data_IF_598483684367
#
_entry.id   IF_598483684367
#
_cell.length_a   1.000
_cell.length_b   1.000
_cell.length_c   1.000
_cell.angle_alpha   90.00
_cell.angle_beta   90.00
_cell.angle_gamma   90.00
#
_symmetry.space_group_name_H-M   'P 1'
#
loop_
_entity.id
_entity.type
_entity.pdbx_description
1 polymer ?
#
# COMPACT_ATOMS: atom_id res chain seq x y z
N UNK A 1 -7.67 34.17 23.24
CA UNK A 1 -7.93 33.63 21.99
C UNK A 1 -7.96 32.39 22.14
N UNK A 2 -9.30 31.22 22.12
CA UNK A 2 -9.01 29.66 22.10
C UNK A 2 -7.69 29.49 21.22
N UNK A 3 -6.63 28.43 21.63
CA UNK A 3 -5.87 27.86 20.81
C UNK A 3 -6.21 27.19 19.58
N UNK A 4 -5.81 27.18 18.36
CA UNK A 4 -6.20 26.44 17.32
C UNK A 4 -6.63 24.73 17.87
N UNK A 5 -7.47 24.27 16.98
CA UNK A 5 -7.32 22.82 17.01
C UNK A 5 -8.10 22.42 15.23
N UNK A 6 -8.02 20.94 15.64
CA UNK A 6 -8.04 20.38 13.88
C UNK A 6 -8.99 19.53 14.26
N UNK A 7 -10.00 19.07 13.19
CA UNK A 7 -10.82 18.24 12.90
C UNK A 7 -10.81 17.59 11.43
N UNK A 8 -11.09 15.88 11.47
CA UNK A 8 -11.28 15.69 9.78
C UNK A 8 -12.63 14.52 10.27
N UNK A 9 -13.31 14.21 9.18
CA UNK A 9 -14.27 12.84 8.94
C UNK A 9 -13.53 11.71 9.14
N UNK A 10 -13.42 10.58 10.18
CA UNK A 10 -12.59 9.90 9.84
C UNK A 10 -13.02 8.51 9.21
N UNK A 11 -14.34 8.59 9.22
CA UNK A 11 -15.51 7.48 8.57
C UNK A 11 -15.62 8.17 7.16
N UNK A 12 -15.65 6.67 6.17
CA UNK A 12 -15.90 7.10 4.97
C UNK A 12 -16.53 8.24 4.70
N UNK A 13 -16.61 8.54 3.90
CA UNK A 13 -18.12 9.61 3.54
C UNK A 13 -19.38 8.91 2.92
N UNK A 14 -20.40 9.75 2.93
CA UNK A 14 -22.00 9.03 2.83
C UNK A 14 -22.60 9.13 3.75
N UNK A 15 -23.45 8.39 3.41
CA UNK A 15 -24.57 7.69 4.31
C UNK A 15 -24.04 6.78 5.14
N UNK A 16 -24.12 6.44 6.30
CA UNK A 16 -23.79 5.33 6.98
C UNK A 16 -24.99 5.66 8.65
N UNK A 17 -24.68 4.32 9.35
CA UNK A 17 -24.97 4.15 10.62
C UNK A 17 -24.44 5.12 11.48
N UNK A 18 -23.60 5.30 11.73
CA UNK A 18 -22.30 6.72 12.56
C UNK A 18 -21.70 6.67 11.89
N UNK A 19 -21.25 8.57 11.93
CA UNK A 19 -20.14 9.37 11.31
C UNK A 19 -18.93 9.37 12.50
N UNK A 20 -17.80 9.33 12.03
CA UNK A 20 -17.06 9.63 13.17
C UNK A 20 -15.88 10.59 12.84
N UNK A 21 -15.94 11.84 13.79
CA UNK A 21 -15.38 13.33 13.76
C UNK A 21 -13.83 12.60 14.43
N UNK A 22 -12.40 12.89 14.44
CA UNK A 22 -11.44 12.69 15.64
C UNK A 22 -10.90 14.56 15.21
N UNK A 23 -11.29 14.98 16.44
CA UNK A 23 -10.31 16.57 16.96
C UNK A 23 -9.36 16.28 17.40
N UNK A 24 -8.28 17.27 17.32
CA UNK A 24 -7.11 17.59 18.16
C UNK A 24 -6.09 18.49 17.75
N UNK A 25 -5.39 18.90 18.72
CA UNK A 25 -4.70 20.04 19.27
C UNK A 25 -4.96 20.87 20.29
N UNK A 26 -4.47 21.68 21.16
CA UNK A 26 -4.06 22.27 21.96
C UNK A 26 -5.43 22.39 22.49
N UNK A 27 -6.45 23.32 21.59
CA UNK A 27 -8.13 23.82 21.40
C UNK A 27 -9.25 22.87 21.54
N UNK A 28 -8.60 21.62 21.56
CA UNK A 28 -9.77 20.46 21.17
C UNK A 28 -10.61 19.86 22.53
N UNK A 29 -10.13 20.07 23.48
CA UNK A 29 -10.60 19.97 24.50
C UNK A 29 -11.66 21.01 25.20
N UNK A 30 -11.43 22.42 24.78
CA UNK A 30 -12.37 23.64 25.11
C UNK A 30 -13.48 24.01 24.35
N UNK A 31 -13.00 23.78 23.33
CA UNK A 31 -14.07 23.86 22.13
C UNK A 31 -14.63 22.37 22.36
N UNK A 32 -14.49 21.21 22.29
CA UNK A 32 -15.75 20.09 22.34
C UNK A 32 -16.38 20.28 23.66
N UNK A 33 -16.02 20.91 24.67
CA UNK A 33 -16.56 21.04 26.11
C UNK A 33 -17.63 21.77 25.84
N UNK A 34 -17.34 23.16 25.02
CA UNK A 34 -18.41 24.14 24.52
C UNK A 34 -19.31 23.75 23.88
N UNK A 35 -18.87 22.95 22.69
CA UNK A 35 -20.25 22.44 22.23
C UNK A 35 -21.00 21.51 23.09
N UNK A 36 -20.70 20.70 23.88
CA UNK A 36 -21.57 19.89 24.87
C UNK A 36 -22.43 20.56 25.71
N UNK A 37 -23.67 19.78 26.02
CA UNK A 37 -24.81 19.92 26.61
C UNK A 37 -24.19 20.09 28.43
N UNK A 38 -23.49 18.91 28.25
CA UNK A 38 -23.24 18.39 30.07
C UNK A 38 -21.79 18.93 30.10
N UNK A 39 -20.87 19.77 29.00
CA UNK A 39 -19.67 20.19 29.31
C UNK A 39 -18.36 19.24 29.44
N UNK A 40 -18.46 18.03 29.79
CA UNK A 40 -17.87 17.21 30.05
C UNK A 40 -17.07 16.24 29.28
N UNK A 41 -15.68 16.04 29.12
CA UNK A 41 -15.24 15.14 28.68
C UNK A 41 -14.28 13.98 29.84
N UNK A 42 -14.76 12.82 29.03
CA UNK A 42 -14.54 11.71 29.58
C UNK A 42 -12.81 11.71 29.54
N UNK A 43 -12.27 11.07 31.07
CA UNK A 43 -10.65 10.47 30.80
C UNK A 43 -10.27 9.75 29.87
N UNK A 44 -8.50 10.18 29.26
CA UNK A 44 -8.09 9.44 28.11
C UNK A 44 -8.15 7.94 28.18
N UNK A 45 -8.76 7.24 27.16
CA UNK A 45 -9.21 5.70 26.73
C UNK A 45 -10.60 5.34 27.40
N UNK A 46 -11.36 6.63 27.79
CA UNK A 46 -13.07 5.94 28.01
C UNK A 46 -13.70 7.63 27.23
N UNK A 47 -14.88 6.88 27.44
CA UNK A 47 -16.16 7.47 26.65
C UNK A 47 -17.00 7.88 27.19
N UNK A 48 -18.08 8.74 26.79
CA UNK A 48 -18.93 9.19 27.38
C UNK A 48 -20.41 9.87 26.51
N UNK A 49 -21.42 9.29 26.83
CA UNK A 49 -22.78 9.79 25.93
C UNK A 49 -22.88 11.48 26.31
N UNK A 50 -22.77 12.14 26.02
CA UNK A 50 -23.44 13.92 25.71
C UNK A 50 -24.56 14.17 24.24
N UNK A 51 -24.87 15.58 24.55
CA UNK A 51 -25.83 16.42 23.72
C UNK A 51 -24.73 17.24 22.82
N UNK A 52 -24.63 17.06 21.54
CA UNK A 52 -24.17 18.02 20.54
C UNK A 52 -25.06 19.20 20.28
N UNK A 53 -24.78 20.46 21.04
CA UNK A 53 -25.45 21.47 20.58
C UNK A 53 -25.29 22.75 19.53
N UNK A 54 -26.22 22.76 18.51
CA UNK A 54 -25.89 24.08 17.41
C UNK A 54 -25.78 25.31 18.21
N UNK A 55 -25.83 26.19 17.07
CA UNK A 55 -25.04 27.48 17.46
C UNK A 55 -26.48 28.48 18.37
N UNK A 56 -27.48 27.89 18.35
CA UNK A 56 -28.73 28.33 19.06
C UNK A 56 -28.66 27.97 20.38
N UNK A 57 -27.92 26.96 20.70
CA UNK A 57 -27.96 25.91 21.67
C UNK A 57 -28.91 25.04 22.38
N UNK A 58 -29.60 24.10 20.92
CA UNK A 58 -30.20 23.31 20.77
C UNK A 58 -29.84 22.34 20.50
N UNK A 59 -30.22 21.02 21.06
CA UNK A 59 -29.52 19.64 20.56
C UNK A 59 -29.88 19.49 19.10
N UNK A 60 -28.37 19.28 18.20
CA UNK A 60 -28.27 18.94 16.99
C UNK A 60 -28.23 17.19 16.63
N UNK A 61 -27.73 16.73 17.85
CA UNK A 61 -27.49 15.06 17.60
C UNK A 61 -27.09 14.76 19.14
N UNK A 62 -27.46 13.59 19.35
CA UNK A 62 -26.65 12.65 20.75
C UNK A 62 -25.71 11.82 20.18
N UNK A 63 -24.74 11.58 20.93
CA UNK A 63 -23.19 11.61 20.30
C UNK A 63 -21.94 11.00 21.27
N UNK A 64 -21.77 10.31 21.26
CA UNK A 64 -20.60 9.36 22.21
C UNK A 64 -18.96 10.45 21.51
N UNK A 65 -18.79 10.89 23.18
CA UNK A 65 -17.24 11.54 23.06
C UNK A 65 -16.66 10.54 23.59
N UNK A 66 -15.24 10.39 23.11
CA UNK A 66 -13.97 9.36 23.05
C UNK A 66 -12.83 10.53 23.54
N UNK A 67 -12.27 10.05 24.23
CA UNK A 67 -10.84 10.52 24.60
C UNK A 67 -9.88 9.26 24.44
N UNK A 68 -8.75 9.76 23.07
CA UNK A 68 -7.76 9.29 22.61
C UNK A 68 -6.56 8.68 23.52
N UNK A 69 -6.52 7.62 23.95
CA UNK A 69 -5.86 7.16 25.14
C UNK A 69 -4.16 7.59 24.98
N UNK A 70 -3.31 7.86 25.84
CA UNK A 70 -1.73 7.88 25.41
C UNK A 70 -1.26 6.96 25.07
N UNK A 71 -1.68 6.37 24.49
CA UNK A 71 -0.94 4.92 23.83
C UNK A 71 -1.32 5.11 22.17
N UNK A 72 -2.24 5.95 21.65
CA UNK A 72 -2.68 5.98 20.73
C UNK A 72 -1.71 7.09 19.18
N UNK A 73 -2.24 7.33 18.25
CA UNK A 73 -1.16 8.05 17.34
C UNK A 73 -1.14 9.58 17.82
N UNK A 74 -1.67 10.03 18.57
CA UNK A 74 -1.93 11.41 19.40
C UNK A 74 -1.25 11.53 20.32
N UNK A 75 0.00 10.30 20.49
CA UNK A 75 0.74 10.52 22.52
C UNK A 75 1.32 11.56 22.29
N UNK A 76 0.68 12.36 23.34
CA UNK A 76 1.25 13.63 23.87
C UNK A 76 0.63 14.94 23.63
N UNK A 77 -0.99 14.67 22.50
CA UNK A 77 -1.25 15.27 22.09
C UNK A 77 -3.12 15.51 22.12
N UNK A 78 -3.66 16.14 22.50
CA UNK A 78 -5.24 16.25 23.18
C UNK A 78 -6.09 15.81 21.81
N UNK A 79 -6.85 14.36 22.04
CA UNK A 79 -7.34 14.07 20.79
C UNK A 79 -8.62 13.81 21.64
N UNK A 80 -9.63 13.13 20.68
CA UNK A 80 -11.30 12.88 21.19
C UNK A 80 -12.09 12.45 19.76
N UNK A 81 -12.66 11.76 19.92
CA UNK A 81 -14.03 11.67 18.74
C UNK A 81 -14.96 11.65 19.16
N UNK A 82 -15.71 12.19 18.31
CA UNK A 82 -17.21 12.31 18.41
C UNK A 82 -17.52 11.90 17.44
N UNK A 83 -18.26 10.95 17.97
CA UNK A 83 -19.31 9.54 16.94
C UNK A 83 -20.95 10.48 16.94
N UNK A 84 -21.21 11.00 15.58
CA UNK A 84 -22.46 11.08 15.51
C UNK A 84 -23.37 10.41 14.29
N UNK A 85 -24.76 10.37 14.57
CA UNK A 85 -25.35 9.60 13.39
C UNK A 85 -24.79 9.64 11.83
N UNK A 86 -24.69 9.20 11.06
CA UNK A 86 -24.16 8.95 10.10
C UNK A 86 -24.82 9.32 8.15
N UNK A 87 -25.76 10.62 9.03
CA UNK A 87 -26.38 11.24 7.62
C UNK A 87 -25.62 12.04 6.97
N UNK A 88 -25.45 12.32 6.17
CA UNK A 88 -25.00 13.24 5.31
C UNK A 88 -24.91 14.81 5.52
N UNK A 89 -26.48 14.90 6.00
CA UNK A 89 -26.70 16.41 6.41
C UNK A 89 -26.14 16.61 7.87
N UNK A 90 -26.18 15.53 8.53
CA UNK A 90 -25.52 15.76 10.46
C UNK A 90 -24.29 15.96 10.24
N UNK A 91 -23.44 14.84 9.24
CA UNK A 91 -22.14 15.25 8.77
C UNK A 91 -21.84 16.67 9.14
N UNK A 92 -22.46 17.03 7.69
CA UNK A 92 -21.68 18.56 7.33
C UNK A 92 -22.52 19.58 8.55
N UNK A 93 -23.34 19.59 8.94
CA UNK A 93 -24.38 20.55 10.53
C UNK A 93 -22.84 20.23 11.18
N UNK A 94 -22.68 18.78 11.78
CA UNK A 94 -21.75 18.42 12.64
C UNK A 94 -19.97 19.62 12.21
N UNK A 95 -19.62 19.14 10.65
CA UNK A 95 -18.63 20.10 10.76
C UNK A 95 -18.63 21.50 10.62
N UNK A 96 -19.67 22.13 10.41
CA UNK A 96 -20.09 23.56 10.24
C UNK A 96 -20.32 24.14 11.67
N UNK A 97 -20.62 22.88 12.94
CA UNK A 97 -20.65 23.42 14.33
C UNK A 97 -18.92 23.40 15.01
N UNK A 98 -18.34 22.49 14.27
CA UNK A 98 -16.87 22.54 14.67
C UNK A 98 -15.83 23.64 14.13
N UNK A 99 -16.35 23.90 13.00
CA UNK A 99 -15.90 25.79 12.33
C UNK A 99 -16.31 27.01 12.91
N UNK A 100 -17.84 26.42 13.67
CA UNK A 100 -18.19 27.83 14.37
C UNK A 100 -17.72 27.51 15.95
N UNK A 101 -16.85 26.95 16.08
CA UNK A 101 -15.89 26.33 17.55
C UNK A 101 -14.46 26.64 17.36
N UNK A 102 -14.02 27.47 16.03
CA UNK A 102 -12.43 27.80 15.95
C UNK A 102 -11.80 26.29 15.77
N UNK A 103 -12.19 25.18 14.87
CA UNK A 103 -11.98 24.45 14.35
C UNK A 103 -11.09 24.48 13.03
N UNK A 104 -10.57 23.81 12.62
CA UNK A 104 -9.66 23.71 10.83
C UNK A 104 -10.14 22.46 10.51
N UNK A 105 -10.67 22.28 9.39
CA UNK A 105 -11.02 20.95 8.89
C UNK A 105 -10.46 20.46 7.86
N UNK A 106 -9.84 19.41 8.32
CA UNK A 106 -8.48 18.76 7.60
C UNK A 106 -9.05 17.51 6.58
N UNK A 107 -8.34 17.36 5.24
CA UNK A 107 -8.33 16.44 4.91
C UNK A 107 -7.37 15.30 5.46
N UNK A 108 -7.68 13.65 4.99
CA UNK A 108 -6.21 12.97 5.33
C UNK A 108 -5.02 13.01 5.32
N UNK A 109 -4.60 13.38 4.07
CA UNK A 109 -3.29 14.80 4.13
C UNK A 109 -2.63 15.54 5.32
N UNK A 110 -3.78 16.19 5.35
CA UNK A 110 -3.76 17.29 6.17
C UNK A 110 -3.36 16.81 7.40
N UNK A 111 -4.41 15.52 7.94
CA UNK A 111 -4.04 14.86 9.21
C UNK A 111 -2.68 14.50 9.42
N UNK A 112 -2.30 13.59 8.79
CA UNK A 112 -0.60 13.27 9.01
C UNK A 112 0.12 14.36 8.56
N UNK A 113 -0.02 15.51 7.84
CA UNK A 113 1.22 16.44 8.14
C UNK A 113 1.03 16.98 9.44
N UNK A 114 -0.27 16.87 10.02
CA UNK A 114 -0.02 17.68 11.79
C UNK A 114 0.14 17.04 12.30
N UNK A 115 -0.12 15.64 12.43
CA UNK A 115 0.73 14.72 12.92
C UNK A 115 2.30 14.73 13.18
N UNK A 116 2.52 14.53 11.94
CA UNK A 116 3.98 14.61 11.51
C UNK A 116 4.77 15.70 11.96
N UNK A 117 4.17 17.01 12.11
CA UNK A 117 4.85 18.28 12.39
C UNK A 117 4.98 18.85 13.82
N UNK A 118 3.81 17.69 14.32
CA UNK A 118 3.69 18.01 16.29
C UNK A 118 4.53 16.95 16.52
N UNK A 119 4.89 16.22 15.84
CA UNK A 119 6.04 14.70 16.23
C UNK A 119 5.37 13.84 16.52
N UNK A 120 3.82 13.75 17.06
CA UNK A 120 3.47 12.42 16.57
C UNK A 120 3.59 11.14 16.11
N UNK A 121 3.42 11.62 15.31
CA UNK A 121 4.57 9.98 14.37
C UNK A 121 5.80 10.87 13.61
N UNK A 122 6.51 9.70 13.42
CA UNK A 122 7.83 10.21 11.99
C UNK A 122 7.28 9.88 10.92
N UNK A 123 7.71 10.45 9.67
CA UNK A 123 7.82 9.94 8.26
C UNK A 123 7.80 8.50 7.98
N UNK A 124 8.17 7.72 8.73
CA UNK A 124 7.89 6.08 8.56
C UNK A 124 6.65 6.02 8.62
N UNK A 125 6.37 6.10 9.98
CA UNK A 125 5.30 6.06 10.84
C UNK A 125 3.98 6.36 9.76
N UNK A 126 3.88 8.03 9.26
CA UNK A 126 2.82 8.60 8.71
C UNK A 126 3.08 7.86 7.45
N UNK A 127 3.69 7.49 6.39
CA UNK A 127 4.27 6.39 5.48
C UNK A 127 3.05 5.21 5.54
N UNK A 128 3.48 4.55 6.48
CA UNK A 128 3.12 3.20 6.89
C UNK A 128 1.56 3.58 7.49
N UNK A 129 0.56 4.88 7.47
CA UNK A 129 -0.41 5.18 8.13
C UNK A 129 -1.08 5.26 7.07
N UNK A 130 -0.55 5.88 5.67
CA UNK A 130 -0.96 5.83 4.30
C UNK A 130 -1.66 4.56 3.59
N UNK A 131 -0.79 3.86 3.51
CA UNK A 131 -0.28 2.72 2.97
C UNK A 131 -1.06 1.43 3.27
N UNK A 132 -1.44 1.47 5.35
CA UNK A 132 -2.37 0.61 5.62
C UNK A 132 -3.76 0.89 5.64
N UNK A 133 -3.81 1.72 4.79
CA UNK A 133 -5.71 2.43 4.12
C UNK A 133 -6.21 1.98 3.43
N UNK A 134 -4.91 1.56 2.66
CA UNK A 134 -5.02 0.86 0.86
C UNK A 134 -4.57 -0.35 0.65
N UNK A 135 -4.58 -1.00 2.32
CA UNK A 135 -3.83 -2.49 2.23
C UNK A 135 -5.05 -3.79 1.95
N UNK A 136 -4.53 -3.77 0.71
CA UNK A 136 -5.49 -5.10 0.27
C UNK A 136 -5.45 -6.57 0.43
N UNK A 137 -4.35 -6.65 1.49
CA UNK A 137 -4.20 -8.41 1.78
C UNK A 137 -4.05 -7.99 3.31
N UNK A 138 -4.32 -9.42 3.92
CA UNK A 138 -4.24 -9.73 5.56
C UNK A 138 -2.66 -9.38 5.74
N UNK A 139 -1.73 -9.22 5.02
CA UNK A 139 -0.13 -9.60 5.07
C UNK A 139 0.27 -8.11 4.89
N UNK A 140 -0.19 -7.12 3.67
CA UNK A 140 0.09 -5.57 4.48
C UNK A 140 -0.47 -4.84 5.28
N UNK A 141 -1.80 -5.14 5.57
CA UNK A 141 -2.35 -4.80 6.49
C UNK A 141 -1.44 -5.08 8.21
N UNK A 142 -0.80 -6.34 8.05
CA UNK A 142 -0.35 -6.49 9.34
C UNK A 142 1.11 -6.17 9.18
N UNK A 143 1.79 -6.37 7.89
CA UNK A 143 2.93 -5.51 7.81
C UNK A 143 3.04 -3.75 8.16
N UNK A 144 2.11 -2.89 7.79
CA UNK A 144 1.99 -1.76 7.76
C UNK A 144 1.73 -1.13 9.11
N UNK A 145 0.93 -1.87 9.81
CA UNK A 145 0.34 -1.92 11.19
C UNK A 145 1.54 -1.85 12.15
N UNK A 146 2.48 -2.91 11.99
CA UNK A 146 4.19 -2.90 12.78
C UNK A 146 4.69 -2.00 12.40
N UNK A 147 4.66 -1.55 11.17
CA UNK A 147 5.81 -0.07 10.64
C UNK A 147 5.06 0.99 11.63
N UNK A 148 3.70 1.14 11.29
CA UNK A 148 3.09 2.34 12.14
C UNK A 148 3.42 2.28 13.37
N UNK A 149 3.78 1.30 14.38
CA UNK A 149 4.18 0.73 16.05
C UNK A 149 5.58 1.23 15.72
N UNK A 150 6.58 1.83 14.40
CA UNK A 150 7.82 2.32 14.79
C UNK A 150 8.26 1.25 14.79
N UNK A 151 8.66 -0.06 13.93
CA UNK A 151 9.39 -1.29 13.59
C UNK A 151 10.94 -0.27 12.83
N UNK A 152 10.28 -0.44 12.09
CA UNK A 152 11.18 0.22 10.96
C UNK A 152 12.02 1.62 11.39
N UNK A 153 11.66 2.29 11.87
CA UNK A 153 11.96 4.04 12.64
C UNK A 153 13.27 3.44 13.48
N UNK A 154 12.48 2.41 14.46
CA UNK A 154 13.65 1.85 15.34
C UNK A 154 14.87 1.34 14.92
N UNK A 155 15.21 0.68 13.97
CA UNK A 155 16.12 0.02 13.58
C UNK A 155 17.02 1.62 12.43
N UNK A 156 15.90 1.97 12.19
CA UNK A 156 16.84 3.58 11.44
C UNK A 156 17.36 4.33 12.20
N UNK A 157 17.10 4.70 13.18
CA UNK A 157 17.58 4.97 14.37
C UNK A 157 18.57 4.51 15.11
N UNK A 158 18.61 3.47 15.08
CA UNK A 158 19.99 2.33 15.35
C UNK A 158 21.24 2.46 14.47
N UNK A 159 20.83 2.56 13.15
CA UNK A 159 21.83 2.60 12.38
C UNK A 159 22.35 3.72 12.00
N UNK A 160 21.78 5.17 12.62
CA UNK A 160 21.66 6.70 12.55
C UNK A 160 23.01 6.43 13.99
N UNK A 161 22.50 6.02 15.04
CA UNK A 161 23.36 5.89 16.24
C UNK A 161 24.89 5.18 16.00
N UNK A 162 24.74 4.19 15.55
CA UNK A 162 25.99 3.48 14.91
C UNK A 162 26.54 3.93 14.03
N UNK A 163 25.81 5.07 13.43
CA UNK A 163 27.28 6.41 12.38
C UNK A 163 27.64 7.27 13.00
N UNK A 164 27.33 7.42 14.43
CA UNK A 164 28.12 8.27 15.06
C UNK A 164 29.98 7.80 15.96
N UNK A 165 30.68 9.06 15.53
CA UNK A 165 31.72 8.82 15.50
C UNK A 165 31.97 8.69 17.45
N UNK A 166 32.85 8.00 18.00
CA UNK A 166 33.81 7.26 17.30
C UNK A 166 33.13 5.41 16.77
N UNK A 167 33.27 5.15 16.12
CA UNK A 167 32.51 3.58 15.86
C UNK A 167 33.87 2.67 15.48
N UNK A 168 34.01 1.63 16.42
CA UNK A 168 34.85 0.98 16.50
C UNK A 168 34.31 -0.62 15.27
N UNK A 169 35.54 -1.41 15.28
CA UNK A 169 35.49 -2.59 13.65
C UNK A 169 33.87 -3.25 13.98
N UNK A 170 33.65 -3.59 15.43
CA UNK A 170 32.77 -4.52 15.45
C UNK A 170 31.11 -2.99 15.32
N UNK A 171 31.04 -1.87 15.53
CA UNK A 171 29.92 -1.26 15.05
C UNK A 171 29.56 -0.94 13.64
N UNK A 172 31.03 -1.07 13.38
CA UNK A 172 30.65 -0.56 11.51
C UNK A 172 30.03 -1.96 11.08
N UNK A 173 30.76 -3.27 11.31
CA UNK A 173 30.44 -4.71 11.08
C UNK A 173 28.60 -4.61 11.42
N UNK A 174 27.88 -4.55 12.41
CA UNK A 174 26.90 -4.53 12.95
C UNK A 174 25.94 -3.73 11.87
N UNK A 175 26.34 -2.05 11.36
CA UNK A 175 25.86 -1.23 10.78
C UNK A 175 25.55 -1.98 9.14
N UNK A 176 26.46 -2.45 9.13
CA UNK A 176 26.98 -2.95 7.02
C UNK A 176 26.08 -4.22 7.43
N UNK A 177 25.72 -4.67 8.46
CA UNK A 177 25.01 -6.16 7.89
C UNK A 177 23.38 -5.51 8.38
N UNK A 178 22.99 -4.66 9.54
CA UNK A 178 21.89 -3.83 9.43
C UNK A 178 21.21 -3.29 7.49
N UNK A 179 22.42 -2.62 7.57
CA UNK A 179 22.05 -1.77 5.61
C UNK A 179 21.49 -3.10 4.84
N UNK A 180 21.96 -3.96 4.63
CA UNK A 180 22.11 -5.06 3.93
C UNK A 180 21.13 -5.93 4.21
N UNK A 181 20.78 -6.17 5.15
CA UNK A 181 19.43 -6.75 5.54
C UNK A 181 18.20 -5.55 5.55
N UNK A 182 18.03 -4.44 5.37
CA UNK A 182 17.10 -3.52 4.93
C UNK A 182 17.15 -3.35 3.63
N UNK A 183 17.91 -3.65 3.00
CA UNK A 183 18.22 -3.81 1.62
C UNK A 183 17.63 -4.84 0.73
N UNK A 184 17.90 -6.08 1.01
CA UNK A 184 17.39 -7.16 0.58
C UNK A 184 15.65 -7.72 1.00
N UNK A 185 15.08 -6.93 2.02
CA UNK A 185 13.97 -7.39 2.50
C UNK A 185 13.04 -6.13 1.81
N UNK A 186 13.64 -5.03 1.45
CA UNK A 186 13.09 -3.75 0.69
C UNK A 186 12.00 -4.21 -0.51
N UNK A 187 12.79 -5.35 -1.32
CA UNK A 187 12.58 -5.72 -2.56
C UNK A 187 10.65 -5.98 -2.20
N UNK A 188 10.39 -7.13 -1.41
CA UNK A 188 9.21 -7.55 -0.97
C UNK A 188 8.41 -6.79 0.39
N UNK A 189 9.24 -5.75 0.83
CA UNK A 189 8.46 -5.11 1.75
C UNK A 189 7.58 -4.04 0.92
N UNK A 190 8.25 -3.27 -0.21
CA UNK A 190 8.00 -2.29 -1.52
C UNK A 190 6.41 -3.14 -2.03
N UNK A 191 6.48 -4.65 -2.37
CA UNK A 191 5.37 -4.69 -2.89
C UNK A 191 4.05 -5.43 -2.16
N UNK A 192 4.01 -5.10 -0.97
CA UNK A 192 2.79 -5.02 0.09
C UNK A 192 2.19 -3.53 -0.32
N UNK A 193 2.76 -2.21 -0.88
CA UNK A 193 2.30 -1.40 -0.95
C UNK A 193 2.15 -1.27 -2.14
N UNK A 194 2.90 -1.30 -3.02
CA UNK A 194 3.10 -1.24 -4.51
C UNK A 194 2.96 -2.91 -5.32
N UNK A 195 1.45 -2.37 -5.21
CA UNK A 195 0.96 -4.36 -5.98
C UNK A 195 1.91 -4.29 -7.38
N UNK A 196 2.33 -5.68 -7.72
CA UNK A 196 3.40 -5.95 -8.68
C UNK A 196 1.89 -5.80 -9.86
N UNK A 197 2.61 -5.09 -11.32
CA UNK A 197 1.21 -4.89 -11.84
C UNK A 197 1.81 -6.15 -13.19
N UNK A 198 0.96 -6.77 -13.78
CA UNK A 198 1.12 -8.20 -14.18
C UNK A 198 0.19 -7.88 -15.82
N UNK A 199 0.68 -8.11 -17.04
CA UNK A 199 -0.45 -8.14 -18.29
C UNK A 199 -0.22 -9.35 -18.59
N UNK A 200 -1.06 -9.74 -18.83
CA UNK A 200 -2.02 -10.80 -19.36
C UNK A 200 -1.76 -11.05 -20.99
N UNK A 201 -1.15 -11.42 -21.78
CA UNK A 201 -1.07 -10.93 -22.91
C UNK A 201 -1.13 -12.73 -24.34
N UNK A 202 -0.76 -13.13 -25.13
CA UNK A 202 -0.87 -14.12 -26.35
C UNK A 202 -1.75 -13.77 -27.12
N UNK A 203 -1.75 -14.69 -27.93
CA UNK A 203 -2.50 -14.97 -29.50
C UNK A 203 -4.26 -15.21 -29.14
N UNK A 204 -5.21 -14.58 -30.16
CA UNK A 204 -6.99 -15.13 -29.82
C UNK A 204 -6.88 -16.31 -29.59
N UNK A 205 -7.64 -16.70 -28.48
CA UNK A 205 -7.82 -17.94 -28.33
C UNK A 205 -7.23 -18.88 -27.12
N UNK A 206 -5.79 -18.19 -26.56
CA UNK A 206 -5.07 -18.97 -25.58
C UNK A 206 -5.36 -19.06 -24.58
N UNK A 207 -6.29 -18.63 -23.83
CA UNK A 207 -6.95 -18.28 -22.71
C UNK A 207 -6.98 -17.64 -21.54
N UNK A 208 -6.47 -16.40 -22.12
CA UNK A 208 -5.98 -15.22 -21.15
C UNK A 208 -7.35 -14.82 -20.16
N UNK A 209 -8.68 -14.67 -20.74
CA UNK A 209 -9.51 -14.54 -19.93
C UNK A 209 -10.18 -15.39 -18.72
N UNK A 210 -10.01 -16.77 -19.33
CA UNK A 210 -9.79 -17.81 -18.37
C UNK A 210 -8.93 -17.93 -17.08
N UNK A 211 -7.85 -17.95 -17.56
CA UNK A 211 -6.47 -17.43 -16.44
C UNK A 211 -6.88 -16.24 -15.45
N UNK A 212 -7.74 -15.33 -16.45
CA UNK A 212 -7.38 -13.95 -15.68
C UNK A 212 -8.62 -14.02 -14.49
N UNK A 213 -10.13 -15.19 -15.09
CA UNK A 213 -10.85 -15.28 -14.02
C UNK A 213 -10.69 -16.36 -12.91
N UNK A 214 -9.74 -17.44 -13.27
CA UNK A 214 -8.93 -17.96 -12.29
C UNK A 214 -8.04 -17.70 -11.58
N UNK A 215 -7.16 -16.89 -11.58
CA UNK A 215 -6.60 -15.26 -10.83
C UNK A 215 -7.64 -14.99 -9.67
N UNK A 216 -8.85 -14.39 -10.10
CA UNK A 216 -9.73 -13.56 -9.55
C UNK A 216 -10.74 -14.61 -8.56
N UNK A 217 -11.13 -16.48 -9.18
CA UNK A 217 -11.95 -17.21 -8.76
C UNK A 217 -10.18 -17.59 -7.02
N UNK A 218 -9.68 -17.84 -7.48
CA UNK A 218 -8.80 -18.62 -6.43
C UNK A 218 -7.86 -17.30 -5.23
N UNK A 219 -7.47 -16.07 -6.09
CA UNK A 219 -6.54 -15.59 -5.22
C UNK A 219 -7.26 -13.66 -4.81
N UNK A 220 -8.66 -14.06 -5.28
CA UNK A 220 -9.35 -12.68 -4.60
C UNK A 220 -8.88 -11.89 -3.34
N UNK A 221 -8.09 -10.72 -3.47
CA UNK A 221 -8.01 -9.75 -2.45
C UNK A 221 -9.32 -9.41 -2.11
N UNK A 222 -9.60 -8.87 -1.03
CA UNK A 222 -10.48 -8.08 -0.49
C UNK A 222 -10.46 -6.79 -1.43
N UNK A 223 -11.05 -6.62 -2.47
CA UNK A 223 -11.07 -5.00 -3.09
C UNK A 223 -12.53 -4.72 -2.58
N UNK A 224 -12.71 -3.84 -2.73
CA UNK A 224 -14.12 -2.39 -2.81
C UNK A 224 -14.02 -2.66 -4.40
N UNK A 225 -15.45 -3.47 -5.11
CA UNK A 225 -15.31 -3.49 -6.50
C UNK A 225 -15.38 -1.75 -7.12
N UNK A 226 -14.44 -1.09 -7.44
CA UNK A 226 -14.46 -0.27 -8.12
C UNK A 226 -15.00 -0.49 -9.35
N UNK A 227 -16.36 -0.64 -9.69
CA UNK A 227 -17.01 -1.00 -11.46
C UNK A 227 -16.20 0.16 -12.14
N UNK A 228 -15.30 0.21 -12.79
CA UNK A 228 -14.93 0.72 -13.85
C UNK A 228 -15.50 0.83 -14.76
N UNK A 229 -15.83 2.09 -15.39
CA UNK A 229 -17.03 1.90 -17.02
C UNK A 229 -16.70 1.03 -17.92
N UNK A 230 -17.74 0.27 -18.84
CA UNK A 230 -17.32 -0.81 -19.74
C UNK A 230 -16.62 -0.49 -20.84
N UNK A 231 -15.65 0.69 -20.61
CA UNK A 231 -15.01 0.36 -21.93
C UNK A 231 -13.04 0.15 -21.96
N UNK A 232 -12.74 -0.04 -20.38
CA UNK A 232 -11.92 0.00 -19.75
C UNK A 232 -11.36 -1.41 -19.82
N UNK A 233 -9.82 -1.23 -19.99
CA UNK A 233 -9.05 -2.73 -19.22
C UNK A 233 -9.66 -3.61 -18.78
N UNK A 234 -9.50 -4.81 -18.50
CA UNK A 234 -10.16 -5.77 -17.59
C UNK A 234 -9.00 -5.70 -16.61
N UNK A 235 -8.90 -4.92 -15.45
CA UNK A 235 -8.11 -4.99 -14.28
C UNK A 235 -8.58 -5.61 -12.80
N UNK A 236 -7.66 -6.50 -12.20
CA UNK A 236 -8.14 -7.16 -10.83
C UNK A 236 -6.90 -7.13 -9.91
N UNK A 237 -7.52 -7.43 -8.68
CA UNK A 237 -6.37 -7.57 -7.69
C UNK A 237 -6.66 -9.05 -7.20
N UNK A 238 -5.22 -9.46 -7.66
CA UNK A 238 -5.41 -11.09 -7.02
C UNK A 238 -4.05 -11.23 -5.65
N UNK A 239 -4.35 -11.68 -4.48
CA UNK A 239 -3.62 -12.06 -3.90
C UNK A 239 -2.27 -13.70 -3.85
N UNK A 240 -1.13 -13.19 -4.73
CA UNK A 240 -0.01 -14.50 -4.42
C UNK A 240 0.32 -14.23 -3.13
N UNK A 241 0.49 -15.44 -2.86
CA UNK A 241 0.72 -15.63 -1.38
C UNK A 241 0.65 -14.40 -0.38
N UNK A 242 -0.78 -13.90 -0.01
CA UNK A 242 -0.90 -12.66 0.20
C UNK A 242 -0.39 -11.36 -0.08
N UNK A 243 0.38 -11.53 -1.37
CA UNK A 243 0.88 -10.05 -1.46
C UNK A 243 0.18 -9.61 -2.48
N UNK A 244 -0.47 -8.26 -2.90
CA UNK A 244 -1.43 -7.80 -4.14
C UNK A 244 -0.53 -7.70 -5.18
N UNK A 245 -1.62 -8.23 -6.26
CA UNK A 245 -0.99 -8.98 -7.86
C UNK A 245 -2.24 -8.25 -8.68
N UNK A 246 -1.76 -7.09 -9.24
CA UNK A 246 -2.94 -6.14 -10.13
C UNK A 246 -2.76 -6.76 -11.36
N UNK A 247 -3.76 -7.59 -12.32
CA UNK A 247 -3.41 -8.55 -13.35
C UNK A 247 -4.61 -7.05 -14.43
N UNK A 248 -3.77 -7.01 -15.43
CA UNK A 248 -4.47 -6.38 -16.46
C UNK A 248 -4.73 -7.10 -17.81
N UNK A 249 -5.95 -7.56 -18.44
CA UNK A 249 -6.22 -8.62 -19.41
C UNK A 249 -6.18 -8.25 -20.56
N UNK A 250 -5.19 -8.22 -21.65
CA UNK A 250 -5.28 -7.46 -22.92
C UNK A 250 -6.60 -8.26 -24.12
N UNK A 251 -7.29 -8.62 -23.47
CA UNK A 251 -8.53 -9.20 -24.25
C UNK A 251 -9.48 -8.32 -24.33
N UNK A 252 -9.74 -7.61 -23.29
CA UNK A 252 -10.98 -6.40 -22.88
C UNK A 252 -10.26 -5.28 -24.85
N UNK A 253 -9.14 -5.76 -24.94
CA UNK A 253 -8.73 -5.17 -26.44
C UNK A 253 -9.23 -5.73 -27.49
N UNK A 254 -10.80 -6.26 -27.50
CA UNK A 254 -11.38 -6.77 -28.86
C UNK A 254 -10.86 -5.53 -29.58
N UNK A 255 -10.12 -5.74 -31.11
CA UNK A 255 -10.20 -4.97 -31.85
C UNK A 255 -11.37 -4.98 -32.64
N UNK A 256 -12.55 -4.24 -32.67
CA UNK A 256 -13.44 -4.48 -33.71
C UNK A 256 -13.04 -3.19 -35.26
N UNK A 257 -13.56 -3.76 -36.02
CA UNK A 257 -12.22 -2.70 -36.89
C UNK A 257 -12.66 -1.05 -36.58
N UNK A 258 -13.18 -0.56 -35.98
CA UNK A 258 -13.65 1.21 -36.30
C UNK A 258 -12.93 1.30 -34.85
N UNK A 259 -12.39 0.95 -33.70
CA UNK A 259 -11.36 1.05 -32.59
C UNK A 259 -10.23 1.29 -32.38
N UNK A 260 -9.27 1.26 -33.62
CA UNK A 260 -7.92 0.67 -33.91
C UNK A 260 -7.09 1.78 -32.95
N UNK A 261 -7.22 2.81 -32.93
CA UNK A 261 -6.07 4.31 -32.25
C UNK A 261 -6.24 3.72 -30.88
N UNK A 262 -7.42 3.72 -30.20
CA UNK A 262 -7.68 3.89 -28.52
C UNK A 262 -7.20 2.67 -28.20
N UNK A 263 -7.69 1.51 -29.01
CA UNK A 263 -7.28 0.34 -28.15
C UNK A 263 -5.32 0.22 -28.19
N UNK A 264 -5.04 0.43 -29.32
CA UNK A 264 -3.42 0.66 -29.36
C UNK A 264 -2.84 1.44 -28.42
N UNK A 265 -3.72 2.52 -27.73
CA UNK A 265 -3.35 3.84 -26.78
C UNK A 265 -3.17 3.11 -25.92
N UNK A 266 -4.53 2.24 -25.14
CA UNK A 266 -4.69 1.48 -24.06
C UNK A 266 -3.39 0.44 -23.85
N UNK A 267 -3.60 -0.12 -25.02
CA UNK A 267 -1.90 -1.34 -24.68
C UNK A 267 -0.98 -1.14 -24.31
N UNK A 268 -0.54 0.05 -25.03
CA UNK A 268 0.94 1.02 -25.17
C UNK A 268 1.17 1.46 -23.43
N UNK A 269 -0.12 1.86 -23.13
CA UNK A 269 -0.35 2.24 -21.70
C UNK A 269 0.12 0.97 -20.48
N UNK A 270 -0.74 -0.12 -20.93
CA UNK A 270 -0.50 -1.28 -19.65
C UNK A 270 0.65 -1.51 -20.07
N UNK A 271 1.52 -1.67 -21.00
CA UNK A 271 2.60 -2.24 -21.13
C UNK A 271 3.53 -0.99 -20.69
N UNK A 272 3.35 0.68 -20.44
CA UNK A 272 4.11 1.25 -20.22
C UNK A 272 4.52 0.97 -18.85
N UNK A 273 3.43 0.24 -18.09
CA UNK A 273 3.27 0.58 -16.49
C UNK A 273 3.80 -0.93 -16.26
N UNK A 274 2.98 -2.25 -16.88
CA UNK A 274 3.42 -3.62 -16.14
C UNK A 274 5.00 -3.43 -15.98
N UNK A 275 4.76 -4.40 -14.88
CA UNK A 275 6.48 -4.55 -13.95
C UNK A 275 6.66 -6.14 -15.06
N UNK A 276 6.06 -6.97 -15.27
CA UNK A 276 5.97 -7.94 -16.21
C UNK A 276 4.94 -8.22 -17.05
N UNK A 277 4.85 -9.40 -17.34
CA UNK A 277 4.34 -10.31 -18.73
C UNK A 277 3.82 -11.74 -18.54
N UNK A 278 2.51 -11.76 -18.38
CA UNK A 278 2.22 -13.33 -18.81
C UNK A 278 1.80 -13.31 -20.02
N UNK A 279 3.04 -14.28 -20.76
CA UNK A 279 2.06 -14.70 -22.51
C UNK A 279 2.13 -15.99 -22.59
N UNK A 280 0.46 -16.68 -22.97
CA UNK A 280 0.38 -17.46 -23.24
C UNK A 280 0.16 -17.89 -24.51
N UNK A 281 0.69 -19.06 -24.60
CA UNK A 281 0.75 -19.73 -25.38
C UNK A 281 -0.50 -21.34 -25.79
N UNK A 282 -1.06 -21.51 -26.72
CA UNK A 282 -1.98 -22.55 -27.11
C UNK A 282 -1.00 -23.92 -27.21
N UNK A 283 -1.49 -24.77 -27.56
CA UNK A 283 -0.92 -26.03 -28.03
C UNK A 283 -0.49 -25.88 -29.37
N UNK A 284 1.09 -26.33 -30.05
CA UNK A 284 2.16 -27.26 -29.32
C UNK A 284 2.93 -25.93 -28.37
N UNK A 285 2.78 -25.12 -27.91
CA UNK A 285 3.28 -24.45 -27.08
C UNK A 285 5.15 -23.29 -27.76
N UNK A 286 4.80 -23.19 -29.01
CA UNK A 286 5.99 -22.83 -29.63
C UNK A 286 5.60 -21.08 -29.96
N UNK A 287 6.70 -20.51 -30.12
CA UNK A 287 6.55 -18.69 -30.34
C UNK A 287 6.41 -19.02 -31.95
N UNK A 288 5.24 -18.22 -32.31
CA UNK A 288 5.28 -17.85 -33.86
C UNK A 288 6.38 -16.58 -33.80
N UNK A 289 6.06 -15.82 -35.39
CA UNK A 289 7.25 -15.03 -35.44
C UNK A 289 6.23 -13.71 -35.16
N UNK A 290 5.29 -13.75 -34.73
CA UNK A 290 4.53 -12.80 -34.12
C UNK A 290 4.65 -12.56 -32.71
N UNK A 291 4.82 -13.43 -32.03
CA UNK A 291 4.84 -13.68 -30.59
C UNK A 291 6.61 -13.23 -30.41
N UNK A 292 7.15 -13.64 -31.29
CA UNK A 292 8.54 -13.06 -31.34
C UNK A 292 8.89 -11.22 -31.14
N UNK A 293 8.35 -11.31 -32.45
CA UNK A 293 7.53 -9.56 -32.51
C UNK A 293 6.99 -8.90 -31.12
N UNK A 294 6.34 -9.32 -30.85
CA UNK A 294 5.79 -9.00 -29.68
C UNK A 294 6.78 -8.79 -28.52
N UNK A 295 7.35 -9.96 -28.09
CA UNK A 295 8.22 -9.83 -26.87
C UNK A 295 9.62 -9.21 -26.95
N UNK A 296 9.88 -9.19 -28.20
CA UNK A 296 11.23 -7.99 -29.01
C UNK A 296 10.91 -6.94 -28.07
N UNK A 297 12.39 -6.58 -27.19
CA UNK A 297 12.52 -5.25 -26.80
C UNK A 297 12.25 -5.28 -24.84
N UNK A 298 11.21 -4.87 -24.74
CA UNK A 298 10.64 -4.65 -23.30
C UNK A 298 10.92 -5.62 -22.05
N UNK A 299 9.93 -6.87 -23.11
CA UNK A 299 9.69 -7.95 -22.72
C UNK A 299 10.65 -8.95 -22.79
N UNK A 300 11.67 -8.87 -23.18
CA UNK A 300 12.86 -9.67 -23.36
C UNK A 300 13.08 -10.83 -22.07
N UNK A 301 13.07 -9.88 -20.69
CA UNK A 301 13.66 -10.52 -19.76
C UNK A 301 12.59 -10.26 -18.41
N UNK A 302 11.18 -9.96 -18.97
CA UNK A 302 9.77 -9.10 -17.95
C UNK A 302 9.27 -10.46 -18.45
N UNK A 303 9.46 -11.46 -18.90
CA UNK A 303 8.29 -12.45 -19.61
C UNK A 303 8.33 -14.06 -19.24
N UNK A 304 7.08 -14.49 -18.50
CA UNK A 304 6.96 -15.90 -18.08
C UNK A 304 6.60 -16.25 -19.56
N UNK A 305 6.37 -17.08 -19.68
CA UNK A 305 5.56 -18.24 -21.65
C UNK A 305 5.19 -18.88 -20.52
N UNK A 306 3.79 -18.92 -20.80
CA UNK A 306 2.80 -19.53 -20.52
C UNK A 306 2.17 -20.45 -20.83
N UNK A 307 2.90 -21.99 -21.13
CA UNK A 307 2.00 -23.27 -21.97
C UNK A 307 0.38 -23.19 -21.56
N UNK A 308 -0.93 -22.58 -22.05
CA UNK A 308 -2.30 -23.00 -21.73
C UNK A 308 -2.73 -24.58 -22.13
N UNK A 309 -3.58 -24.98 -21.57
CA UNK A 309 -4.81 -25.85 -22.41
C UNK A 309 -3.91 -27.13 -22.48
N UNK A 310 -3.15 -27.58 -21.05
CA UNK A 310 -2.80 -28.96 -20.87
C UNK A 310 -3.66 -30.07 -20.63
N UNK A 311 -4.71 -29.29 -20.54
CA UNK A 311 -6.02 -30.53 -20.91
C UNK A 311 -6.11 -31.06 -22.20
N UNK A 312 -6.19 -30.49 -23.05
CA UNK A 312 -6.44 -30.66 -24.54
C UNK A 312 -4.94 -31.68 -25.07
N UNK A 313 -3.88 -31.43 -24.17
CA UNK A 313 -2.39 -31.73 -25.34
C UNK A 313 -1.84 -32.20 -23.84
N UNK A 314 -1.48 -33.32 -23.13
CA UNK A 314 -0.70 -33.52 -22.25
C UNK A 314 0.41 -34.06 -22.77
N UNK A 315 0.20 -35.18 -23.34
CA UNK A 315 1.91 -35.75 -23.44
C UNK A 315 2.28 -34.74 -24.37
N UNK A 316 2.17 -33.74 -25.37
CA UNK A 316 3.18 -33.00 -26.22
C UNK A 316 4.33 -32.22 -25.60
N UNK A 317 5.42 -32.20 -25.99
CA UNK A 317 6.51 -31.95 -25.34
C UNK A 317 6.64 -30.06 -25.76
N UNK A 318 6.65 -29.23 -24.99
CA UNK A 318 7.00 -27.97 -24.27
C UNK A 318 8.33 -27.51 -25.32
N UNK A 319 8.70 -26.68 -26.12
CA UNK A 319 9.51 -26.04 -26.61
C UNK A 319 9.86 -24.88 -26.38
N UNK A 320 8.95 -23.89 -26.21
CA UNK A 320 9.32 -22.46 -25.85
C UNK A 320 8.64 -22.32 -24.23
N UNK A 321 7.90 -22.81 -23.86
CA UNK A 321 6.74 -22.64 -22.39
C UNK A 321 7.90 -22.76 -21.16
N UNK A 322 8.25 -21.83 -20.39
CA UNK A 322 8.53 -21.30 -19.14
C UNK A 322 7.77 -22.65 -18.02
N UNK A 323 6.58 -22.39 -17.92
CA UNK A 323 5.66 -22.90 -17.33
C UNK A 323 4.09 -23.47 -18.13
N UNK A 324 3.56 -24.64 -18.09
CA UNK A 324 2.70 -25.50 -18.45
C UNK A 324 1.47 -25.97 -17.35
N UNK A 325 0.33 -25.34 -17.85
CA UNK A 325 -1.18 -25.18 -16.79
C UNK A 325 -2.35 -25.47 -17.97
N UNK A 326 -3.16 -26.27 -17.39
CA UNK A 326 -5.20 -26.04 -17.62
C UNK A 326 -5.72 -24.57 -16.89
N UNK A 327 -5.57 -23.35 -17.53
CA UNK A 327 -6.49 -22.22 -16.92
C UNK A 327 -7.99 -23.17 -16.57
N UNK A 328 -8.04 -23.81 -17.07
CA UNK A 328 -9.63 -24.50 -16.93
C UNK A 328 -9.50 -25.15 -16.43
N UNK A 329 -8.99 -26.41 -15.89
CA UNK A 329 -8.75 -27.49 -14.48
C UNK A 329 -8.38 -27.06 -13.72
N UNK A 330 -7.11 -25.98 -13.35
CA UNK A 330 -6.78 -25.42 -12.61
C UNK A 330 -5.40 -26.40 -12.25
N UNK A 331 -4.82 -27.21 -13.32
CA UNK A 331 -3.33 -28.37 -13.14
C UNK A 331 -2.21 -27.13 -14.06
N UNK A 332 -1.76 -27.26 -12.88
CA UNK A 332 -0.25 -26.61 -13.24
C UNK A 332 -0.52 -25.09 -12.60
N UNK A 333 -1.56 -24.77 -11.91
CA UNK A 333 -1.73 -22.99 -11.68
C UNK A 333 -0.53 -22.84 -10.24
N UNK A 334 -0.25 -23.51 -9.68
CA UNK A 334 0.24 -23.20 -8.43
C UNK A 334 1.45 -23.06 -8.82
N UNK A 335 2.35 -24.13 -9.97
CA UNK A 335 3.63 -23.66 -10.21
C UNK A 335 3.77 -22.49 -10.67
N UNK A 336 2.59 -22.00 -11.45
CA UNK A 336 2.65 -20.74 -11.92
C UNK A 336 2.76 -19.42 -11.39
N UNK A 337 2.06 -19.63 -9.72
CA UNK A 337 1.88 -19.13 -9.08
C UNK A 337 3.49 -18.72 -8.22
N UNK A 338 4.09 -19.56 -7.79
CA UNK A 338 5.33 -19.98 -7.58
C UNK A 338 6.28 -19.38 -8.31
N UNK A 339 6.57 -19.57 -9.86
CA UNK A 339 7.04 -18.57 -10.72
C UNK A 339 6.98 -16.76 -10.57
N UNK A 340 5.96 -16.29 -10.72
CA UNK A 340 5.64 -15.25 -10.13
C UNK A 340 6.11 -14.71 -8.70
N UNK A 341 6.02 -15.63 -8.15
CA UNK A 341 6.81 -15.33 -6.34
C UNK A 341 8.02 -15.18 -6.58
N UNK A 342 8.88 -15.94 -7.04
CA UNK A 342 10.45 -15.96 -7.31
C UNK A 342 11.01 -14.97 -8.20
N UNK A 343 10.23 -15.01 -9.78
CA UNK A 343 10.73 -13.87 -10.51
C UNK A 343 10.40 -12.22 -9.93
N UNK A 344 9.57 -11.77 -9.16
CA UNK A 344 9.13 -10.60 -9.04
C UNK A 344 8.82 -10.26 -8.01
N UNK A 345 8.42 -11.18 -6.84
CA UNK A 345 7.77 -10.86 -5.13
C UNK A 345 9.10 -11.11 -4.33
N UNK A 346 10.55 -11.53 -4.71
CA UNK A 346 11.54 -11.63 -4.38
C UNK A 346 11.17 -13.34 -2.92
N UNK A 347 9.95 -14.13 -3.48
CA UNK A 347 9.99 -15.42 -2.95
C UNK A 347 10.66 -16.43 -3.30
N UNK A 348 11.30 -17.22 -2.23
CA UNK A 348 12.01 -18.82 -2.53
C UNK A 348 11.11 -19.80 -2.94
N UNK A 349 11.27 -20.67 -4.30
CA UNK A 349 10.33 -21.90 -4.66
C UNK A 349 10.40 -22.76 -3.23
N UNK A 350 8.64 -23.07 -2.71
CA UNK A 350 8.39 -24.23 -2.54
C UNK A 350 8.67 -23.98 -0.58
N UNK A 351 8.65 -22.42 -0.71
CA UNK A 351 8.05 -22.70 1.11
C UNK A 351 6.67 -22.38 1.20
N UNK A 352 6.08 -23.19 2.14
CA UNK A 352 4.38 -23.37 2.26
C UNK A 352 4.00 -22.10 2.46
N UNK A 353 2.22 -21.98 1.93
CA UNK A 353 1.87 -20.76 2.00
C UNK A 353 1.59 -20.58 3.58
N UNK A 354 1.76 -18.83 4.18
CA UNK A 354 1.43 -18.72 5.40
C UNK A 354 2.71 -18.52 6.35
N UNK A 355 3.92 -19.33 6.19
CA UNK A 355 5.13 -18.55 7.31
C UNK A 355 5.76 -17.80 6.49
N UNK A 356 5.25 -16.89 6.03
CA UNK A 356 6.22 -15.96 5.86
C UNK A 356 6.17 -14.69 6.80
N UNK A 357 7.37 -14.55 7.58
CA UNK A 357 7.27 -13.56 8.37
C UNK A 357 8.00 -12.03 7.06
N UNK A 358 7.39 -11.04 6.70
CA UNK A 358 8.40 -10.56 6.21
C UNK A 358 9.20 -9.42 6.77
N UNK A 359 10.52 -9.26 6.93
CA UNK A 359 11.55 -8.37 7.42
C UNK A 359 11.27 -7.08 7.81
N UNK A 360 11.05 -6.78 8.53
CA UNK A 360 10.69 -5.12 8.70
C UNK A 360 12.41 -4.57 8.58
N UNK A 361 11.59 -4.01 6.79
CA UNK A 361 12.31 -3.17 5.76
C UNK A 361 12.06 -1.91 5.25
N UNK A 362 12.41 -1.26 4.23
CA UNK A 362 11.68 -0.25 3.82
C UNK A 362 10.87 -0.38 2.44
N UNK A 363 9.95 0.34 2.34
CA UNK A 363 8.41 0.01 2.15
C UNK A 363 7.99 1.25 1.26
N UNK A 364 8.67 2.02 1.11
CA UNK A 364 8.87 3.13 -0.05
C UNK A 364 10.01 3.27 -0.84
N UNK A 365 9.85 3.94 -2.06
CA UNK A 365 11.27 3.45 -3.50
C UNK A 365 12.09 4.77 -2.97
N UNK A 366 11.32 6.15 -2.02
CA UNK A 366 12.20 6.62 -1.57
C UNK A 366 13.28 6.17 0.08
N UNK A 367 12.57 5.51 0.56
CA UNK A 367 13.15 4.81 1.82
C UNK A 367 14.28 3.69 1.25
N UNK A 368 14.12 2.95 -0.18
CA UNK A 368 14.63 2.08 -0.27
C UNK A 368 16.06 2.50 -0.68
N UNK A 369 15.45 3.47 -1.75
CA UNK A 369 17.14 4.54 -2.15
C UNK A 369 17.50 5.16 -1.08
N UNK A 370 17.44 5.97 -0.05
CA UNK A 370 18.20 5.66 0.84
C UNK A 370 19.61 4.77 1.52
N UNK A 371 18.56 3.90 1.88
CA UNK A 371 19.06 2.90 2.64
C UNK A 371 20.09 1.78 1.52
N UNK A 372 19.49 1.89 0.59
CA UNK A 372 20.99 1.68 -0.43
C UNK A 372 22.09 2.30 -0.90
N UNK A 373 21.81 4.25 -0.61
CA UNK A 373 23.10 4.98 -0.46
C UNK A 373 23.88 4.98 0.71
N UNK A 374 23.07 4.70 1.16
CA UNK A 374 24.16 4.45 3.04
C UNK A 374 25.10 3.03 2.62
N UNK A 375 24.20 2.25 2.48
CA UNK A 375 25.27 1.11 2.23
C UNK A 375 26.38 1.33 1.26
N UNK A 376 26.39 2.00 0.22
CA UNK A 376 27.10 2.39 -0.79
C UNK A 376 28.46 2.97 0.21
N UNK A 377 27.32 4.02 0.44
CA UNK A 377 28.91 5.29 0.89
C UNK A 377 29.26 4.62 1.85
N UNK A 378 29.01 3.68 3.08
CA UNK A 378 29.62 2.49 4.10
C UNK A 378 30.95 1.79 3.51
N UNK A 379 30.23 1.40 2.30
CA UNK A 379 31.21 0.37 1.45
C UNK A 379 32.20 0.26 0.63
N UNK A 380 32.05 2.03 0.06
CA UNK A 380 32.87 2.05 -1.08
C UNK A 380 34.27 2.98 -0.82
N UNK A 381 34.42 3.36 0.44
CA UNK A 381 35.69 3.59 1.05
C UNK A 381 36.71 3.10 1.61
N UNK A 382 37.48 1.73 1.68
CA UNK A 382 38.68 1.42 2.49
C UNK A 382 39.34 2.48 3.00
N UNK A 383 39.37 2.13 4.51
CA UNK A 383 39.79 3.06 5.46
C UNK A 383 39.74 3.86 6.41
N UNK A 384 38.11 4.93 5.74
CA UNK A 384 37.95 5.31 6.83
C UNK A 384 36.13 6.01 5.78
N UNK A 385 34.86 5.17 6.40
CA UNK A 385 33.49 5.60 6.01
C UNK A 385 33.38 6.65 5.89
N UNK A 386 32.96 7.16 5.33
CA UNK A 386 32.18 8.62 5.32
C UNK A 386 30.73 8.11 6.24
N UNK A 387 30.91 7.81 7.24
CA UNK A 387 29.75 8.02 8.19
C UNK A 387 29.11 9.02 8.16
N UNK A 388 29.09 10.75 8.28
CA UNK A 388 28.29 11.40 7.61
C UNK A 388 27.44 11.64 6.81
N UNK A 389 28.33 10.80 5.23
CA UNK A 389 26.87 10.68 4.27
C UNK A 389 26.39 9.78 4.75
N UNK A 390 26.73 8.09 5.17
CA UNK A 390 25.78 6.95 5.61
C UNK A 390 24.66 7.56 6.37
N UNK A 391 25.05 8.48 7.18
CA UNK A 391 23.70 9.27 8.84
C UNK A 391 23.12 10.17 7.72
N UNK A 392 23.36 11.24 6.77
CA UNK A 392 22.27 12.07 5.86
C UNK A 392 21.81 11.33 4.87
N UNK A 393 22.14 10.13 3.99
CA UNK A 393 21.21 9.47 3.39
C UNK A 393 20.34 9.01 4.57
N UNK A 394 20.53 8.24 5.02
CA UNK A 394 19.58 7.61 6.55
C UNK A 394 18.82 8.47 7.07
N UNK A 395 18.78 10.04 7.57
CA UNK A 395 17.85 11.09 7.79
C UNK A 395 17.13 11.74 6.74
N UNK A 396 18.01 11.79 5.62
CA UNK A 396 16.82 11.85 3.72
C UNK A 396 15.67 10.72 4.06
N UNK A 397 16.53 9.39 3.95
CA UNK A 397 15.25 8.29 3.91
C UNK A 397 13.94 8.75 4.98
N UNK A 398 14.62 9.18 6.57
CA UNK A 398 13.43 9.67 7.21
C UNK A 398 12.48 10.74 6.77
N UNK A 399 13.13 11.40 6.01
CA UNK A 399 11.88 12.49 5.62
C UNK A 399 10.75 12.12 4.74
N UNK A 400 9.26 12.46 4.73
CA UNK A 400 8.90 12.21 3.98
C UNK A 400 8.44 13.10 2.98
N UNK A 401 8.10 12.43 1.59
CA UNK A 401 7.83 13.11 0.40
C UNK A 401 6.72 12.73 0.84
N UNK A 402 5.23 14.51 0.62
CA UNK A 402 4.05 13.98 0.12
C UNK A 402 4.10 13.31 -1.46
N UNK A 403 2.76 12.50 -1.39
CA UNK A 403 2.83 12.60 -3.01
C UNK A 403 2.02 14.57 -3.32
N UNK A 404 3.15 14.27 -4.23
CA UNK A 404 2.44 15.51 -5.68
C UNK A 404 0.68 15.28 -5.93
N UNK A 405 -0.35 16.15 -5.76
CA UNK A 405 -1.12 16.00 -6.12
C UNK A 405 -1.78 15.81 -7.39
#
# INVERSE_FOLDING_TARGET
MSEAFFYHLASPPGEGGIAVFELFGPGAAEALAAGLAGGRLPEPGRSCLDSLLDEAGETLDEVVVGSQPASSMWSGIEAFTLSVHGGSWLQERTARRLDSLGGEGLDRGGVLRHALELGAVDAVQAAACELLLDARTDRSAKFFSRQRSGELSKILSQCVELAEEPVDTAGLEKLERLLRGLVEGSVRARRLGEPLQLLIAGCANTGKSTLFNRFMEKERAAVSSQAGTTRDLLRGTAAIFDVPVELADSVGLRLEPEDTVEAEALSLLARKEADGCLYLLAPPWRLTDRDRSFLAGRWDRKTVLVGNKLDGAPDLPSEDADVLLSALTGEGFDSLLDVIAQRWLGYDAGLPAGIYEDPTAPFTASQAAAVEQALSALVKTPGTPLLDEVKRCLIIGLQYSWPQE
#
